data_IF_793223328198
#
_entry.id   IF_793223328198
#
_cell.length_a   1.000
_cell.length_b   1.000
_cell.length_c   1.000
_cell.angle_alpha   90.00
_cell.angle_beta   90.00
_cell.angle_gamma   90.00
#
_symmetry.space_group_name_H-M   'P 1'
#
loop_
_entity.id
_entity.type
_entity.pdbx_description
1 polymer ?
#
# COMPACT_ATOMS: atom_id res chain seq x y z
N UNK A 1 -8.61 -9.84 7.94
CA UNK A 1 -8.65 -8.69 6.81
C UNK A 1 -8.96 -8.85 5.97
N UNK A 2 -10.24 -8.56 5.34
CA UNK A 2 -10.71 -8.50 3.94
C UNK A 2 -9.60 -8.33 3.34
N UNK A 3 -9.62 -9.46 2.37
CA UNK A 3 -8.39 -9.49 0.74
C UNK A 3 -8.25 -8.89 0.00
N UNK A 4 -9.92 -8.05 -0.36
CA UNK A 4 -9.75 -7.00 -0.53
C UNK A 4 -9.03 -5.73 -0.57
N UNK A 5 -8.74 -5.64 0.98
CA UNK A 5 -7.96 -4.28 0.81
C UNK A 5 -6.58 -4.57 0.79
N UNK A 6 -6.01 -5.71 0.54
CA UNK A 6 -4.67 -5.76 0.43
C UNK A 6 -4.41 -5.50 -1.12
N UNK A 7 -5.49 -6.12 -1.87
CA UNK A 7 -5.45 -6.16 -3.55
C UNK A 7 -6.05 -4.46 -3.99
N UNK A 8 -6.58 -3.77 -3.23
CA UNK A 8 -6.67 -2.51 -2.99
C UNK A 8 -5.53 -1.52 -2.77
N UNK A 9 -4.61 -1.94 -1.75
CA UNK A 9 -3.66 -1.34 -1.29
C UNK A 9 -2.56 -1.61 -2.45
N UNK A 10 -2.37 -2.55 -2.99
CA UNK A 10 -1.58 -3.18 -4.46
C UNK A 10 -1.91 -2.32 -5.30
N UNK A 11 -3.27 -2.28 -5.93
CA UNK A 11 -3.69 -1.40 -7.12
C UNK A 11 -2.87 0.25 -6.62
N UNK A 12 -3.51 0.52 -5.47
CA UNK A 12 -3.13 2.02 -5.04
C UNK A 12 -1.14 2.35 -5.66
N UNK A 13 -0.80 1.15 -4.80
CA UNK A 13 0.80 1.51 -4.65
C UNK A 13 1.15 1.00 -6.13
N UNK A 14 1.37 0.23 -6.61
CA UNK A 14 1.37 0.28 -8.08
C UNK A 14 1.46 0.49 -9.35
N UNK A 15 -0.21 1.05 -9.01
CA UNK A 15 -0.72 1.99 -10.33
C UNK A 15 -0.62 3.37 -10.27
N UNK A 16 0.02 4.19 -8.79
CA UNK A 16 0.26 5.25 -8.50
C UNK A 16 1.54 5.43 -9.82
N UNK A 17 2.24 5.14 -10.71
CA UNK A 17 3.20 5.58 -11.65
C UNK A 17 3.84 4.26 -10.86
N UNK A 18 3.58 3.24 -10.50
CA UNK A 18 4.67 2.22 -9.57
C UNK A 18 5.55 3.22 -8.27
N UNK A 19 4.65 4.07 -7.29
CA UNK A 19 5.13 4.35 -6.21
C UNK A 19 5.84 3.33 -5.48
N UNK A 20 5.29 2.10 -5.02
CA UNK A 20 5.74 0.93 -4.31
C UNK A 20 5.55 -0.31 -5.20
N UNK A 21 6.31 -1.46 -4.47
CA UNK A 21 5.58 -2.20 -4.80
C UNK A 21 5.19 -3.40 -3.41
N UNK A 22 4.34 -4.14 -3.90
CA UNK A 22 3.61 -5.04 -2.09
C UNK A 22 3.55 -5.93 -2.56
N UNK A 23 3.65 -6.72 -1.45
CA UNK A 23 3.92 -8.12 -1.07
C UNK A 23 3.23 -8.16 -0.17
N UNK A 24 2.65 -9.36 -0.11
CA UNK A 24 1.61 -9.75 1.75
C UNK A 24 2.93 -11.18 2.18
N UNK A 25 2.57 -10.15 3.72
CA UNK A 25 3.44 -11.10 4.28
C UNK A 25 2.43 -12.37 5.40
N UNK A 26 1.26 -11.32 5.69
CA UNK A 26 0.58 -12.73 6.58
C UNK A 26 -1.13 -11.87 6.20
N UNK A 27 -1.98 -12.44 4.95
CA UNK A 27 -2.70 -12.09 4.75
C UNK A 27 -4.39 -12.20 6.05
N UNK A 28 -4.21 -13.17 6.91
CA UNK A 28 -5.16 -12.89 7.63
C UNK A 28 -5.14 -11.88 8.87
N UNK A 29 -3.98 -11.30 9.24
CA UNK A 29 -3.61 -10.25 9.87
C UNK A 29 -3.59 -8.95 9.08
N UNK A 30 -2.86 -8.80 7.69
CA UNK A 30 -2.94 -7.88 6.83
C UNK A 30 -1.83 -7.30 6.79
N UNK A 31 -0.81 -7.78 7.22
CA UNK A 31 0.95 -7.52 7.20
C UNK A 31 0.77 -7.56 5.88
N UNK A 32 1.36 -6.39 5.28
CA UNK A 32 2.40 -6.07 4.11
C UNK A 32 3.47 -5.92 4.27
N UNK A 33 4.64 -5.74 2.96
CA UNK A 33 5.87 -5.47 2.99
C UNK A 33 5.80 -4.55 1.76
N UNK A 34 6.24 -3.25 1.98
CA UNK A 34 6.35 -2.53 0.74
C UNK A 34 7.86 -1.82 0.34
N UNK A 35 7.90 -1.95 -1.07
CA UNK A 35 9.89 -1.40 -1.64
C UNK A 35 9.35 -0.13 -2.04
N UNK A 36 9.86 0.78 -1.43
CA UNK A 36 10.02 2.46 -2.43
C UNK A 36 11.36 2.42 -2.40
N UNK A 37 11.48 3.19 -3.44
CA UNK A 37 12.70 3.62 -4.08
C UNK A 37 12.43 5.51 -2.99
N UNK A 38 13.68 5.09 -2.40
CA UNK A 38 14.29 6.48 -2.25
C UNK A 38 13.82 7.73 -2.38
N UNK A 39 13.75 7.90 -3.53
CA UNK A 39 13.49 8.77 -4.53
C UNK A 39 11.98 9.41 -4.35
N UNK A 40 11.18 8.29 -4.29
CA UNK A 40 10.07 8.57 -3.96
C UNK A 40 9.38 8.74 -2.76
N UNK A 41 9.97 8.50 -1.67
CA UNK A 41 9.68 8.60 -0.21
C UNK A 41 8.58 10.15 -0.42
N UNK A 42 8.81 10.85 -1.08
CA UNK A 42 7.94 12.54 -0.43
C UNK A 42 6.69 11.88 -0.87
N UNK A 43 6.21 11.28 -1.92
CA UNK A 43 4.98 10.76 -3.02
C UNK A 43 4.32 10.32 -1.77
N UNK A 44 5.27 8.90 -1.32
CA UNK A 44 4.78 7.83 -0.70
C UNK A 44 4.21 8.09 0.61
N UNK A 45 4.60 8.88 1.18
CA UNK A 45 3.92 9.14 2.77
C UNK A 45 2.78 10.17 2.63
N UNK A 46 2.63 10.70 2.12
CA UNK A 46 1.41 11.73 1.63
C UNK A 46 0.77 10.66 1.28
N UNK A 47 0.21 10.04 0.25
CA UNK A 47 -0.33 8.62 -0.74
C UNK A 47 -0.77 7.72 0.90
N UNK A 48 -0.12 7.66 1.57
CA UNK A 48 -0.56 7.08 2.49
C UNK A 48 -1.23 7.53 3.67
N UNK A 49 -1.00 8.60 3.60
CA UNK A 49 -2.24 9.24 4.94
C UNK A 49 -3.31 9.66 3.92
N UNK A 50 -3.35 10.00 2.66
CA UNK A 50 -4.75 9.87 2.16
C UNK A 50 -5.37 8.71 1.84
N UNK A 51 -5.00 7.72 1.88
CA UNK A 51 -5.56 6.35 1.52
C UNK A 51 -5.97 5.29 3.01
N UNK A 52 -5.28 6.17 4.13
CA UNK A 52 -5.24 5.43 5.69
C UNK A 52 -6.58 5.04 5.81
N UNK A 53 -7.84 6.00 5.70
CA UNK A 53 -8.64 6.09 5.74
C UNK A 53 -9.82 4.92 5.45
N UNK A 54 -9.31 5.03 3.89
CA UNK A 54 -9.84 3.45 2.90
C UNK A 54 -9.66 2.42 3.76
N UNK A 55 -8.39 2.62 3.83
CA UNK A 55 -8.10 1.01 4.30
C UNK A 55 -8.53 0.00 5.96
N UNK A 56 -9.04 1.83 6.74
CA UNK A 56 -9.44 0.93 8.22
C UNK A 56 -10.93 0.74 8.22
N UNK A 57 -11.60 1.50 7.22
CA UNK A 57 -12.87 1.10 6.94
C UNK A 57 -13.40 -0.27 6.87
#
# INVERSE_FOLDING_TARGET
MNPQKISLFRFLLEGHAGVATLSTVEAKQGLVKTLVPVSRLPEFWPLMTDISGTLKS
#
